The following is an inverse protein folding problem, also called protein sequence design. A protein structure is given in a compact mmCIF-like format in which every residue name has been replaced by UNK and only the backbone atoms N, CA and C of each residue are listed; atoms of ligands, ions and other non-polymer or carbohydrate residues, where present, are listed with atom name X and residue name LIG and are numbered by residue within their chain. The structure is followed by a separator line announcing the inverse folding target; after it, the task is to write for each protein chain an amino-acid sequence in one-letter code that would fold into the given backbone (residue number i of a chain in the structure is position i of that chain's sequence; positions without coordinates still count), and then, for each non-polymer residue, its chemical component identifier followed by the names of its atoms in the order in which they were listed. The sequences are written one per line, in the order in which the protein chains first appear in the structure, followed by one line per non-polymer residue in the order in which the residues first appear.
data_IF_596417080650
#
_entry.id   IF_596417080650
#
_cell.length_a   1.000
_cell.length_b   1.000
_cell.length_c   1.000
_cell.angle_alpha   90.00
_cell.angle_beta   90.00
_cell.angle_gamma   90.00
#
_symmetry.space_group_name_H-M   'P 1'
#
loop_
_entity.id
_entity.type
_entity.pdbx_description
1 polymer ?
#
# COMPACT_ATOMS: atom_id res chain seq x y z
N UNK A 1 13.40 -13.13 43.97
CA UNK A 1 14.07 -12.13 43.31
C UNK A 1 12.85 -10.64 42.81
N UNK A 2 12.13 -9.69 43.68
CA UNK A 2 11.04 -9.12 42.70
C UNK A 2 11.61 -8.01 41.63
N UNK A 3 11.27 -8.19 40.11
CA UNK A 3 11.66 -7.23 39.39
C UNK A 3 10.44 -6.12 39.58
N UNK A 4 11.50 -4.73 40.29
CA UNK A 4 10.30 -3.40 40.52
C UNK A 4 10.39 -2.73 38.90
N UNK A 5 9.39 -2.94 37.98
CA UNK A 5 9.38 -2.20 36.88
C UNK A 5 9.15 -0.84 37.26
N UNK A 6 10.20 -0.04 37.20
CA UNK A 6 10.62 1.80 37.17
C UNK A 6 9.76 1.41 35.65
N UNK A 7 8.38 2.35 35.71
CA UNK A 7 7.81 2.95 34.12
C UNK A 7 8.03 4.43 34.65
N UNK A 8 8.26 5.22 35.70
CA UNK A 8 8.91 6.66 35.66
C UNK A 8 10.57 6.44 35.36
N UNK A 9 11.47 5.94 35.05
CA UNK A 9 12.58 6.47 34.21
C UNK A 9 12.06 6.00 31.92
N UNK A 10 11.08 5.66 31.95
CA UNK A 10 10.50 6.08 30.54
C UNK A 10 9.97 7.46 30.37
N UNK A 11 9.62 7.89 31.42
CA UNK A 11 9.02 9.21 31.25
C UNK A 11 9.88 10.13 31.29
N UNK A 12 11.74 10.09 31.01
CA UNK A 12 12.40 11.19 31.06
C UNK A 12 12.04 12.26 29.74
N UNK A 13 12.01 13.25 29.85
CA UNK A 13 12.31 14.07 28.59
C UNK A 13 12.90 13.69 27.15
N UNK A 14 14.04 12.69 27.27
CA UNK A 14 14.49 12.44 26.52
C UNK A 14 13.91 10.96 25.98
N UNK A 15 13.25 10.04 26.38
CA UNK A 15 12.37 9.30 26.23
C UNK A 15 11.32 9.37 25.76
N UNK A 16 10.72 10.40 26.25
CA UNK A 16 9.54 11.10 25.21
C UNK A 16 9.76 11.48 24.34
N UNK A 17 10.76 12.04 24.23
CA UNK A 17 11.09 13.02 22.92
C UNK A 17 11.20 11.92 21.80
N UNK A 18 12.26 10.82 22.43
CA UNK A 18 12.30 9.45 21.29
C UNK A 18 11.15 8.81 20.91
N UNK A 19 9.82 8.47 21.99
CA UNK A 19 8.64 8.10 21.67
C UNK A 19 7.67 8.92 20.46
N UNK A 20 7.48 10.20 20.77
CA UNK A 20 6.85 11.30 20.00
C UNK A 20 7.46 11.05 18.86
N UNK A 21 8.70 11.68 18.47
CA UNK A 21 9.17 10.86 17.05
C UNK A 21 8.56 9.76 16.47
N UNK A 22 8.91 8.34 17.21
CA UNK A 22 8.74 7.20 16.69
C UNK A 22 6.90 7.38 15.85
N UNK A 23 6.16 7.72 16.47
CA UNK A 23 5.03 8.10 17.00
C UNK A 23 4.70 8.87 15.45
N UNK A 24 5.51 10.12 15.60
CA UNK A 24 5.37 11.11 14.48
C UNK A 24 5.87 10.45 13.16
N UNK A 25 6.99 9.41 12.61
CA UNK A 25 7.30 8.40 11.42
C UNK A 25 6.48 7.56 11.31
N UNK A 26 5.86 6.89 12.66
CA UNK A 26 4.87 5.60 11.99
C UNK A 26 3.62 6.29 11.90
N UNK A 27 2.78 7.40 11.93
CA UNK A 27 1.49 8.17 11.32
C UNK A 27 2.40 8.17 9.54
N UNK A 28 3.14 9.18 9.61
CA UNK A 28 3.79 9.76 8.09
C UNK A 28 3.74 8.66 7.69
N UNK A 29 4.44 7.60 7.87
CA UNK A 29 5.12 6.09 7.07
C UNK A 29 3.43 5.47 6.72
N UNK A 30 2.39 5.49 7.83
CA UNK A 30 1.18 4.64 7.43
C UNK A 30 0.51 5.73 6.34
N UNK A 31 0.26 6.67 6.80
CA UNK A 31 -0.77 7.55 5.77
C UNK A 31 -0.34 8.28 4.54
N UNK A 32 0.99 7.78 4.33
CA UNK A 32 2.00 7.69 3.16
C UNK A 32 2.13 6.49 2.18
N UNK A 33 2.05 5.73 2.69
CA UNK A 33 1.48 4.55 2.27
C UNK A 33 0.40 4.00 2.05
N UNK A 34 -0.67 4.49 2.82
CA UNK A 34 -1.76 4.18 2.29
C UNK A 34 -2.67 4.91 1.07
N UNK A 35 -2.41 6.24 0.76
CA UNK A 35 -2.33 6.94 0.22
C UNK A 35 -1.82 6.28 -1.08
N UNK A 36 -0.68 5.97 -1.38
CA UNK A 36 -0.02 5.42 -2.42
C UNK A 36 -0.67 3.97 -2.56
N UNK A 37 -1.00 3.52 -2.04
CA UNK A 37 -1.50 1.65 -1.93
C UNK A 37 -2.89 2.36 -2.41
N UNK A 38 -3.75 3.16 -2.00
CA UNK A 38 -4.95 3.22 -2.51
C UNK A 38 -4.79 3.93 -4.03
N UNK A 39 -4.59 4.54 -4.29
CA UNK A 39 -4.21 4.92 -5.70
C UNK A 39 -3.86 4.00 -6.38
N UNK A 40 -2.52 2.97 -6.25
CA UNK A 40 -2.06 2.30 -7.16
C UNK A 40 -2.74 1.03 -6.82
N UNK A 41 -3.83 0.58 -5.91
CA UNK A 41 -4.88 -0.33 -6.05
C UNK A 41 -5.70 -0.08 -6.89
N UNK A 42 -6.01 1.28 -6.39
CA UNK A 42 -7.08 1.36 -7.47
C UNK A 42 -7.18 1.30 -8.89
N UNK A 43 -5.99 1.56 -8.78
CA UNK A 43 -5.44 2.21 -10.87
C UNK A 43 -5.65 0.89 -11.57
N UNK A 44 -4.65 -0.29 -10.48
CA UNK A 44 -4.77 -1.60 -11.20
C UNK A 44 -6.34 -2.14 -10.85
N UNK A 45 -7.35 -1.93 -10.16
CA UNK A 45 -8.42 -2.59 -10.11
C UNK A 45 -9.11 -2.36 -11.90
N UNK A 46 -9.22 -0.98 -11.70
CA UNK A 46 -9.27 -0.56 -13.02
C UNK A 46 -8.74 -0.70 -14.09
N UNK A 47 -7.38 -0.84 -14.12
CA UNK A 47 -6.92 -1.86 -15.56
C UNK A 47 -7.02 -3.29 -15.78
N UNK A 48 -7.30 -3.90 -14.80
CA UNK A 48 -7.66 -4.94 -14.86
C UNK A 48 -9.47 -5.63 -15.07
N UNK A 49 -10.30 -4.68 -14.68
CA UNK A 49 -11.39 -4.82 -15.17
C UNK A 49 -11.53 -4.27 -16.80
N UNK A 50 -10.43 -4.02 -17.82
CA UNK A 50 -10.02 -3.92 -19.40
C UNK A 50 -10.19 -5.04 -19.85
N UNK A 51 -10.29 -4.98 -21.30
CA UNK A 51 -10.46 -6.25 -22.05
C UNK A 51 -8.95 -6.82 -22.49
N UNK A 52 -7.88 -5.60 -22.22
CA UNK A 52 -6.68 -6.12 -22.79
C UNK A 52 -5.60 -7.12 -21.87
N UNK A 53 -5.85 -8.26 -22.33
CA UNK A 53 -5.22 -9.58 -21.70
C UNK A 53 -3.87 -9.26 -21.36
N UNK A 54 -2.69 -9.03 -22.02
CA UNK A 54 -1.70 -8.48 -21.23
C UNK A 54 -1.29 -7.98 -20.51
N UNK A 55 -2.29 -6.42 -20.29
CA UNK A 55 -1.91 -6.42 -19.22
C UNK A 55 -3.32 -6.75 -17.73
N UNK A 56 -3.80 -7.79 -18.16
CA UNK A 56 -4.68 -8.17 -16.83
C UNK A 56 -3.92 -9.21 -16.34
N UNK A 57 -2.53 -10.22 -17.38
CA UNK A 57 -2.38 -11.38 -17.04
C UNK A 57 -0.70 -10.57 -15.59
N UNK A 58 -0.30 -9.37 -16.45
CA UNK A 58 0.78 -8.73 -15.82
C UNK A 58 0.32 -8.34 -14.48
N UNK A 59 -0.90 -8.03 -14.31
CA UNK A 59 -1.28 -7.42 -13.15
C UNK A 59 -1.67 -8.23 -12.11
N UNK A 60 -2.58 -9.32 -12.90
CA UNK A 60 -2.33 -10.46 -12.01
C UNK A 60 -1.07 -11.62 -11.48
N UNK A 61 -0.16 -11.49 -12.18
CA UNK A 61 0.89 -11.66 -11.62
C UNK A 61 1.53 -10.78 -10.60
N UNK A 62 1.56 -9.80 -10.38
CA UNK A 62 1.82 -8.39 -9.57
C UNK A 62 0.82 -9.32 -7.92
N UNK A 63 -0.25 -8.70 -8.28
CA UNK A 63 -1.21 -9.48 -7.37
C UNK A 63 -0.98 -10.35 -6.35
N UNK A 64 -0.81 -11.69 -7.17
CA UNK A 64 -0.15 -13.04 -6.73
C UNK A 64 1.06 -13.04 -5.95
N UNK A 65 2.64 -12.40 -6.76
CA UNK A 65 3.06 -12.18 -6.10
C UNK A 65 3.24 -11.55 -4.61
N UNK A 66 2.75 -10.38 -4.80
CA UNK A 66 2.57 -9.31 -3.85
C UNK A 66 1.87 -10.16 -2.19
N UNK A 67 0.64 -11.01 -2.92
CA UNK A 67 -0.14 -11.43 -1.65
C UNK A 67 0.67 -13.12 -1.12
N UNK A 68 1.44 -13.51 -1.94
CA UNK A 68 2.17 -14.69 -1.60
C UNK A 68 3.49 -14.34 -0.32
N UNK A 69 4.18 -13.46 -0.67
CA UNK A 69 5.23 -12.87 -0.39
C UNK A 69 5.06 -11.98 0.95
N UNK A 70 5.18 -12.76 2.41
CA UNK A 70 5.47 -11.92 3.75
C UNK A 70 5.98 -10.45 3.45
N UNK A 71 5.05 -9.82 3.93
CA UNK A 71 5.58 -8.18 3.91
C UNK A 71 6.60 -7.70 4.25
N UNK A 72 6.81 -8.54 5.45
CA UNK A 72 8.56 -8.46 6.44
C UNK A 72 9.32 -8.35 5.12
N UNK A 73 9.46 -9.63 4.43
CA UNK A 73 10.46 -9.87 3.41
C UNK A 73 10.29 -9.12 2.16
N UNK A 74 9.18 -8.34 1.52
CA UNK A 74 9.15 -7.40 0.38
C UNK A 74 9.74 -6.28 1.05
N UNK A 75 9.54 -5.75 2.35
CA UNK A 75 10.40 -4.66 3.00
C UNK A 75 11.84 -4.46 2.83
N UNK A 76 12.34 -5.78 3.71
CA UNK A 76 13.61 -6.07 3.45
C UNK A 76 14.54 -5.89 1.88
N UNK A 77 13.24 -6.56 1.05
CA UNK A 77 14.01 -6.50 -0.28
C UNK A 77 14.21 -5.41 -0.73
N UNK A 78 12.99 -4.30 -0.65
CA UNK A 78 13.26 -3.62 -0.71
C UNK A 78 14.46 -1.92 -0.56
N UNK A 79 14.66 -2.33 0.66
CA UNK A 79 15.47 -1.81 1.65
C UNK A 79 17.29 -2.11 1.15
N UNK A 80 17.06 -3.35 1.06
CA UNK A 80 18.65 -4.06 0.43
C UNK A 80 18.81 -4.36 -0.84
N UNK A 81 17.84 -4.96 -1.42
CA UNK A 81 17.89 -5.61 -2.67
C UNK A 81 17.80 -4.09 -3.82
N UNK A 82 16.63 -3.38 -3.74
CA UNK A 82 16.50 -2.05 -5.04
C UNK A 82 17.29 -1.29 -4.70
N UNK A 83 18.57 -0.81 -3.89
CA UNK A 83 19.51 0.29 -3.97
C UNK A 83 20.01 -0.23 -4.81
N UNK A 84 20.65 -1.20 -4.59
CA UNK A 84 21.82 -2.37 -5.76
C UNK A 84 21.58 -2.22 -7.03
N UNK A 85 20.68 -2.68 -7.60
CA UNK A 85 19.52 -2.60 -8.96
C UNK A 85 19.15 -1.66 -9.62
N UNK A 86 19.15 -0.16 -8.79
CA UNK A 86 19.10 1.08 -9.51
C UNK A 86 20.04 1.92 -9.86
N UNK A 87 20.07 2.45 -11.00
CA UNK A 87 21.01 3.18 -11.59
C UNK A 87 21.35 4.25 -10.63
N UNK A 88 22.75 4.42 -10.59
CA UNK A 88 23.75 5.77 -9.80
C UNK A 88 23.00 6.87 -9.50
N UNK A 89 22.18 7.49 -10.69
CA UNK A 89 21.30 8.59 -10.47
C UNK A 89 19.76 8.57 -9.55
N UNK A 90 19.40 7.36 -9.48
CA UNK A 90 18.40 7.25 -8.58
C UNK A 90 18.95 6.69 -7.36
N UNK A 91 20.01 6.03 -6.80
CA UNK A 91 20.45 5.78 -5.58
C UNK A 91 21.01 6.70 -5.06
N UNK A 92 21.84 7.45 -5.91
CA UNK A 92 22.27 9.03 -5.01
C UNK A 92 20.98 10.26 -4.55
N UNK A 93 19.57 9.96 -4.96
CA UNK A 93 18.27 10.71 -5.00
C UNK A 93 17.53 10.05 -3.54
N UNK A 94 18.02 8.92 -3.87
CA UNK A 94 17.05 8.30 -2.78
C UNK A 94 17.93 8.37 -1.57
N UNK A 95 19.34 8.26 -1.13
CA UNK A 95 20.21 8.41 -0.10
C UNK A 95 19.99 9.81 0.29
N UNK A 96 20.06 11.06 -0.53
CA UNK A 96 20.15 12.39 0.13
C UNK A 96 18.81 12.57 0.28
N UNK A 97 17.57 11.80 0.31
CA UNK A 97 15.87 11.94 0.53
C UNK A 97 15.64 10.94 1.30
N UNK A 98 16.05 10.53 2.53
CA UNK A 98 15.65 9.36 3.54
C UNK A 98 15.03 8.11 2.77
N UNK A 99 16.25 7.61 2.45
CA UNK A 99 16.18 6.39 1.82
C UNK A 99 15.00 5.10 2.31
N UNK A 100 15.65 4.86 3.71
CA UNK A 100 14.83 4.04 4.62
C UNK A 100 13.29 4.05 4.49
N UNK A 101 13.13 6.00 4.87
CA UNK A 101 11.34 5.86 5.03
C UNK A 101 10.99 6.02 3.23
N UNK A 102 11.17 6.12 2.53
CA UNK A 102 10.67 6.34 1.40
C UNK A 102 10.49 4.95 0.39
N UNK A 103 11.96 3.87 0.70
CA UNK A 103 11.89 2.51 0.51
C UNK A 103 10.70 1.82 1.25
N UNK A 104 10.29 2.11 2.38
CA UNK A 104 9.43 1.53 3.20
C UNK A 104 7.98 1.68 3.02
N UNK A 105 7.57 2.91 2.39
CA UNK A 105 6.52 3.90 2.02
C UNK A 105 6.39 3.13 0.84
N UNK A 106 7.25 2.83 -0.34
CA UNK A 106 7.06 2.02 -1.28
C UNK A 106 6.64 0.74 -1.34
N UNK A 107 7.60 -0.10 0.03
CA UNK A 107 7.41 -1.61 -0.16
C UNK A 107 5.79 -1.72 0.56
N UNK A 108 5.69 -1.32 1.62
CA UNK A 108 4.61 -0.85 2.14
C UNK A 108 2.75 -0.97 1.08
N UNK A 109 3.17 -0.04 0.16
CA UNK A 109 2.24 0.41 -0.25
C UNK A 109 1.76 -0.43 -1.48
N UNK A 110 2.85 -0.97 -2.06
CA UNK A 110 2.70 -1.78 -3.29
C UNK A 110 1.87 -3.31 -2.59
N UNK A 111 2.49 -3.83 -1.75
CA UNK A 111 2.11 -5.17 -0.56
C UNK A 111 0.44 -5.02 -0.47
N UNK A 112 0.39 -3.51 -0.21
CA UNK A 112 -1.14 -3.43 0.03
C UNK A 112 -2.24 -3.03 -1.07
N UNK A 113 -1.42 -2.45 -2.18
CA UNK A 113 -2.05 -2.04 -3.57
C UNK A 113 -2.50 -3.76 -4.28
N UNK A 114 -1.42 -4.62 -4.05
CA UNK A 114 -2.47 -6.41 -4.41
C UNK A 114 -3.64 -5.99 -3.67
N UNK A 115 -3.75 -6.05 -2.39
CA UNK A 115 -4.74 -6.66 -1.86
C UNK A 115 -6.30 -5.65 -1.92
N UNK A 116 -5.81 -4.59 -2.22
CA UNK A 116 -6.85 -3.38 -2.32
C UNK A 116 -7.22 -3.61 -3.78
N UNK A 117 -6.58 -3.71 -4.75
CA UNK A 117 -6.77 -4.41 -6.16
C UNK A 117 -7.76 -5.38 -6.36
N UNK A 118 -7.50 -6.69 -5.57
CA UNK A 118 -8.25 -7.76 -5.45
C UNK A 118 -9.32 -7.26 -4.93
N UNK A 119 -9.50 -6.63 -3.66
CA UNK A 119 -10.80 -6.48 -2.38
C UNK A 119 -11.64 -5.46 -3.98
N UNK A 120 -11.21 -4.76 -4.49
CA UNK A 120 -12.22 -3.70 -5.28
C UNK A 120 -12.78 -4.80 -6.41
N UNK A 121 -11.88 -5.87 -7.12
CA UNK A 121 -11.96 -6.71 -8.37
C UNK A 121 -12.97 -7.71 -7.15
N UNK A 122 -13.24 -8.27 -6.32
CA UNK A 122 -14.20 -8.93 -5.65
C UNK A 122 -15.62 -8.39 -5.52
N UNK A 123 -15.39 -7.10 -4.74
CA UNK A 123 -16.71 -6.13 -4.63
C UNK A 123 -17.43 -6.10 -6.11
N UNK A 124 -16.30 -5.36 -7.25
CA UNK A 124 -17.56 -5.60 -8.55
C UNK A 124 -18.20 -6.56 -8.63
N UNK A 125 -17.68 -7.66 -8.40
CA UNK A 125 -18.16 -9.12 -9.06
C UNK A 125 -19.29 -9.71 -7.97
N UNK A 126 -19.54 -9.04 -6.84
CA UNK A 126 -20.38 -9.37 -6.24
C UNK A 126 -21.43 -8.94 -6.25
N UNK A 127 -21.90 -7.44 -6.85
CA UNK A 127 -22.98 -6.86 -7.12
C UNK A 127 -23.73 -7.79 -8.29
N UNK A 128 -25.11 -7.97 -8.07
CA UNK A 128 -26.06 -9.02 -9.16
C UNK A 128 -26.35 -8.17 -9.89
N UNK A 129 -26.10 -9.02 -11.39
CA UNK A 129 -26.75 -8.40 -12.86
C UNK A 129 -27.81 -7.93 -12.57
N UNK A 130 -28.92 -8.05 -11.90
CA UNK A 130 -30.55 -7.99 -11.49
C UNK A 130 -30.20 -5.98 -10.61
N UNK A 131 -29.80 -5.77 -10.10
CA UNK A 131 -29.04 -4.34 -9.76
C UNK A 131 -29.16 -3.33 -10.89
N UNK A 132 -28.14 -3.79 -11.99
CA UNK A 132 -28.19 -3.10 -13.03
C UNK A 132 -29.25 -2.73 -13.86
N UNK A 133 -30.16 -3.82 -14.06
CA UNK A 133 -31.13 -3.80 -14.55
C UNK A 133 -32.18 -3.35 -14.31
N UNK A 134 -32.80 -2.65 -12.80
CA UNK A 134 -33.20 -2.35 -12.01
C UNK A 134 -32.59 -0.16 -12.12
N UNK A 135 -31.70 -0.58 -12.30
CA UNK A 135 -31.36 0.48 -12.00
C UNK A 135 -31.52 1.35 -13.56
N UNK A 136 -31.41 0.55 -14.52
CA UNK A 136 -31.48 0.81 -15.55
C UNK A 136 -33.33 1.34 -16.29
N UNK A 137 -34.18 0.37 -15.38
CA UNK A 137 -35.81 0.37 -15.65
C UNK A 137 -35.75 1.33 -14.75
N UNK A 138 -35.20 1.34 -13.65
CA UNK A 138 -35.70 3.59 -12.72
C UNK A 138 -35.33 4.46 -13.87
N UNK A 139 -34.47 4.43 -14.69
CA UNK A 139 -34.41 5.86 -15.60
C UNK A 139 -35.12 6.81 -15.97
N UNK A 140 -35.09 7.69 -15.11
CA UNK A 140 -36.39 8.90 -16.28
C UNK A 140 -36.45 8.87 -17.71
N UNK A 141 -37.18 8.85 -17.99
CA UNK A 141 -37.34 9.10 -19.41
C UNK A 141 -37.09 10.50 -19.37
N UNK A 142 -36.02 10.92 -20.22
CA UNK A 142 -35.92 12.65 -20.54
C UNK A 142 -36.50 12.58 -21.37
N UNK A 143 -37.41 13.58 -21.83
CA UNK A 143 -38.27 13.60 -23.04
C UNK A 143 -37.72 14.83 -23.67
N UNK A 144 -37.32 14.21 -25.13
CA UNK A 144 -37.00 14.98 -26.07
C UNK A 144 -37.43 16.56 -25.82
#
# INVERSE_FOLDING_TARGET
MGYEFDFSAVLTEQYVGWLISGIRVTLMLSAGAWVLAFVVGTALAVLRATTFKPAVWLISVFVEVHQNIPLLVQVLFWYFAMPEILPEAWRDWLNSNNSEFSLAVIAIALCHAAYISEALRSGLRAVPVTQYANSEANRPLIPK
#
